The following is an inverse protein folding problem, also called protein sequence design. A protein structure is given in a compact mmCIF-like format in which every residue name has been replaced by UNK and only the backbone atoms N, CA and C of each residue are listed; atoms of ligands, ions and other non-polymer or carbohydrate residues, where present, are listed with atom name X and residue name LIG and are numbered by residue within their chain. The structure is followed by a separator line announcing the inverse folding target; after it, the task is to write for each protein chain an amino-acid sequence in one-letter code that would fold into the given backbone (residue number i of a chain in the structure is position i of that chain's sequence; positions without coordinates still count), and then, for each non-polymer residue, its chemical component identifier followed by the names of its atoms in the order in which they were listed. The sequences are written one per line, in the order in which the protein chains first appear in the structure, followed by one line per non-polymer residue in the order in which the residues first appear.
data_IF_629450161977
#
_entry.id   IF_629450161977
#
_cell.length_a   1.000
_cell.length_b   1.000
_cell.length_c   1.000
_cell.angle_alpha   90.00
_cell.angle_beta   90.00
_cell.angle_gamma   90.00
#
_symmetry.space_group_name_H-M   'P 1'
#
loop_
_entity.id
_entity.type
_entity.pdbx_description
1 polymer ?
#
# COMPACT_ATOMS: atom_id res chain seq x y z
N UNK A 1 -6.52 18.72 -5.33
CA UNK A 1 -6.07 17.86 -4.82
C UNK A 1 -5.83 18.19 -3.31
N UNK A 2 -6.71 17.43 -2.21
CA UNK A 2 -6.41 17.46 -0.70
C UNK A 2 -5.45 16.15 -0.32
N UNK A 3 -4.26 16.49 -0.02
CA UNK A 3 -3.42 15.61 0.74
C UNK A 3 -4.17 14.78 1.72
N UNK A 4 -3.75 13.36 1.61
CA UNK A 4 -4.53 12.77 2.98
C UNK A 4 -3.04 12.48 3.71
N UNK A 5 -3.34 13.09 4.96
CA UNK A 5 -2.48 12.79 6.12
C UNK A 5 -2.86 11.67 7.06
N UNK A 6 -1.65 11.30 7.78
CA UNK A 6 -2.05 10.01 8.80
C UNK A 6 -2.45 8.77 7.87
N UNK A 7 -2.32 8.62 6.21
CA UNK A 7 -2.76 7.29 6.33
C UNK A 7 -1.54 6.43 6.04
N UNK A 8 -1.52 5.15 6.31
CA UNK A 8 -0.64 4.14 6.37
C UNK A 8 -0.51 3.86 4.64
N UNK A 9 0.71 3.89 4.33
CA UNK A 9 1.22 2.71 3.46
C UNK A 9 1.68 1.74 3.53
N UNK A 10 1.26 0.44 3.59
CA UNK A 10 1.72 -0.83 3.64
C UNK A 10 2.10 -1.24 2.34
N UNK A 11 3.32 -1.95 2.82
CA UNK A 11 4.31 -2.99 1.61
C UNK A 11 3.73 -4.66 1.56
N UNK A 12 3.59 -5.03 1.09
CA UNK A 12 3.25 -6.60 0.86
C UNK A 12 4.16 -7.21 -0.40
N UNK A 13 4.67 -8.26 -0.14
CA UNK A 13 5.10 -9.57 -0.98
C UNK A 13 3.87 -10.49 -1.09
N UNK A 14 3.49 -10.12 -2.47
CA UNK A 14 2.26 -11.61 -2.61
C UNK A 14 3.19 -12.80 -2.90
N UNK A 15 2.35 -13.66 -2.61
CA UNK A 15 3.05 -15.01 -2.15
C UNK A 15 2.29 -16.05 -2.91
N UNK A 16 2.06 -16.36 -4.22
CA UNK A 16 1.17 -16.99 -4.71
C UNK A 16 0.03 -18.72 -4.01
N UNK A 17 1.50 -18.90 -3.60
CA UNK A 17 1.03 -20.54 -2.67
C UNK A 17 1.07 -20.48 -1.25
N UNK A 18 1.32 -19.42 -0.40
CA UNK A 18 1.21 -18.84 0.62
C UNK A 18 0.46 -17.51 1.11
N UNK A 19 0.27 -17.44 2.23
CA UNK A 19 -0.29 -16.25 2.71
C UNK A 19 0.60 -14.73 2.56
N UNK A 20 0.18 -13.77 2.07
CA UNK A 20 0.91 -12.56 1.53
C UNK A 20 2.12 -12.29 2.74
N UNK A 21 2.99 -11.91 2.44
CA UNK A 21 3.86 -11.38 3.53
C UNK A 21 4.22 -10.06 3.67
N UNK A 22 3.69 -9.32 5.30
CA UNK A 22 3.73 -7.69 5.99
C UNK A 22 5.45 -7.70 5.25
N UNK A 23 6.24 -6.94 4.38
CA UNK A 23 7.44 -6.70 4.39
C UNK A 23 7.99 -4.64 5.09
N UNK A 24 6.75 -3.89 5.07
CA UNK A 24 6.94 -3.08 5.62
C UNK A 24 5.99 -1.91 5.67
N UNK A 25 6.58 -0.60 6.21
CA UNK A 25 5.10 0.61 5.78
C UNK A 25 5.98 1.64 5.56
N UNK A 26 5.20 2.85 5.98
CA UNK A 26 5.27 3.94 5.57
C UNK A 26 4.25 4.65 6.30
N UNK A 27 3.96 6.09 6.71
CA UNK A 27 2.75 7.39 6.84
C UNK A 27 3.24 8.41 6.22
N UNK A 28 1.86 9.22 5.84
CA UNK A 28 1.71 10.19 5.09
C UNK A 28 2.19 11.17 6.17
N UNK A 29 2.61 12.09 6.24
CA UNK A 29 2.82 13.12 6.51
C UNK A 29 1.59 14.32 6.17
N UNK A 30 1.65 15.38 7.16
CA UNK A 30 0.82 16.30 7.17
C UNK A 30 0.65 17.16 5.27
N UNK A 31 1.52 17.09 4.82
CA UNK A 31 1.52 17.07 3.47
C UNK A 31 1.14 16.58 2.01
N UNK A 32 0.80 14.85 3.06
CA UNK A 32 0.67 13.75 1.74
C UNK A 32 1.80 13.06 1.67
N UNK A 33 3.41 13.50 1.69
CA UNK A 33 4.01 13.25 1.43
C UNK A 33 4.84 11.71 2.33
N UNK A 34 5.35 10.38 1.60
CA UNK A 34 5.19 9.98 2.25
C UNK A 34 6.58 8.94 2.12
N UNK A 35 7.46 8.19 2.95
CA UNK A 35 8.08 7.05 2.44
C UNK A 35 7.80 5.87 2.95
N UNK A 36 7.60 4.51 2.14
CA UNK A 36 7.92 3.36 3.19
C UNK A 36 8.88 2.57 2.20
N UNK A 37 9.00 1.86 3.78
CA UNK A 37 10.41 0.88 3.53
C UNK A 37 10.16 -0.46 4.03
N UNK A 38 10.50 -1.49 3.50
CA UNK A 38 10.19 -2.79 3.79
C UNK A 38 11.35 -3.93 3.61
N UNK A 39 11.31 -5.54 4.15
CA UNK A 39 12.22 -6.07 4.14
C UNK A 39 11.68 -7.40 3.58
N UNK A 40 12.20 -7.87 3.06
CA UNK A 40 11.51 -9.39 2.55
C UNK A 40 13.01 -10.37 3.02
N UNK A 41 12.02 -11.55 3.35
CA UNK A 41 13.03 -12.66 3.55
C UNK A 41 13.19 -13.57 2.64
N UNK A 42 12.00 -13.27 1.54
CA UNK A 42 12.86 -13.71 -0.21
C UNK A 42 13.77 -13.30 -0.91
N UNK A 43 14.59 -14.39 -1.64
CA UNK A 43 15.29 -13.36 -2.35
C UNK A 43 14.83 -12.73 -3.49
N UNK A 44 13.56 -12.96 -4.16
CA UNK A 44 13.26 -12.04 -5.09
C UNK A 44 12.31 -10.84 -4.58
N UNK A 45 12.62 -10.13 -4.75
CA UNK A 45 11.65 -8.98 -4.91
C UNK A 45 10.76 -8.22 -5.72
N UNK A 46 10.17 -9.95 -6.47
CA UNK A 46 9.15 -9.51 -7.57
C UNK A 46 7.83 -9.52 -6.70
N UNK A 47 6.70 -9.41 -7.53
CA UNK A 47 5.37 -9.48 -6.88
C UNK A 47 5.20 -8.45 -5.50
N UNK A 48 5.87 -7.27 -5.21
CA UNK A 48 5.51 -6.37 -4.47
C UNK A 48 4.08 -5.89 -4.69
N UNK A 49 2.96 -5.37 -3.99
CA UNK A 49 2.20 -5.06 -3.99
C UNK A 49 2.28 -3.69 -2.48
N UNK A 50 1.06 -2.81 -2.62
CA UNK A 50 1.13 -1.72 -1.36
C UNK A 50 -0.46 -1.73 -1.35
N UNK A 51 -0.59 -1.15 0.05
CA UNK A 51 -2.04 -0.94 0.69
C UNK A 51 -1.79 0.50 1.03
N UNK A 52 -2.52 0.91 0.42
CA UNK A 52 -3.39 2.51 1.25
C UNK A 52 -4.86 2.22 2.42
N UNK A 53 -4.02 2.59 3.48
CA UNK A 53 -5.25 2.48 4.60
C UNK A 53 -5.68 4.06 5.13
N UNK A 54 -6.52 4.30 4.51
CA UNK A 54 -7.02 5.59 5.51
C UNK A 54 -8.15 5.89 5.73
N UNK A 55 -8.36 6.98 7.06
CA UNK A 55 -9.92 6.37 7.66
C UNK A 55 -10.99 6.82 6.83
N UNK A 56 -12.21 6.03 7.28
CA UNK A 56 -13.41 6.48 6.43
C UNK A 56 -13.60 7.98 6.67
N UNK A 57 -14.13 8.67 5.75
CA UNK A 57 -15.22 10.17 6.51
C UNK A 57 -16.53 9.88 6.85
N UNK A 58 -16.77 8.59 7.47
CA UNK A 58 -17.82 8.50 7.74
C UNK A 58 -17.70 7.85 9.35
N UNK A 59 -19.01 8.71 10.07
CA UNK A 59 -18.57 8.46 11.80
C UNK A 59 -18.42 7.55 12.04
N UNK A 60 -18.24 6.56 11.78
CA UNK A 60 -18.20 5.20 12.59
C UNK A 60 -17.00 5.16 12.67
N UNK A 61 -16.65 4.98 13.86
CA UNK A 61 -15.23 5.70 14.80
C UNK A 61 -14.17 4.56 14.52
N UNK A 62 -14.24 3.27 13.75
CA UNK A 62 -13.38 2.40 13.14
C UNK A 62 -13.33 1.99 11.49
N UNK A 63 -13.50 2.47 10.77
CA UNK A 63 -13.70 2.16 9.33
C UNK A 63 -12.54 3.09 8.98
N UNK A 64 -12.05 2.02 8.02
CA UNK A 64 -11.09 2.30 7.43
C UNK A 64 -11.11 2.01 5.54
N UNK A 65 -10.79 3.04 4.62
CA UNK A 65 -10.68 2.35 3.36
C UNK A 65 -9.59 1.79 2.83
N UNK A 66 -9.79 1.05 2.39
CA UNK A 66 -8.42 0.12 1.92
C UNK A 66 -8.26 -0.11 0.67
N UNK A 67 -7.14 0.62 0.19
CA UNK A 67 -6.87 0.56 -1.49
C UNK A 67 -5.81 0.18 -1.89
N UNK A 68 -5.54 -1.14 -2.70
CA UNK A 68 -4.45 -2.16 -3.28
C UNK A 68 -3.90 -1.50 -4.45
N UNK A 69 -2.94 -1.46 -4.38
CA UNK A 69 -1.89 -0.73 -5.50
C UNK A 69 -0.88 -2.32 -5.69
N UNK A 70 -0.89 -2.83 -7.37
CA UNK A 70 0.28 -3.58 -7.55
C UNK A 70 1.05 -2.49 -8.42
N UNK A 71 2.37 -2.83 -8.06
CA UNK A 71 3.98 -2.36 -8.37
C UNK A 71 3.62 -2.70 -9.71
N UNK A 72 4.02 -1.84 -10.71
CA UNK A 72 4.80 -2.54 -12.38
C UNK A 72 5.54 -3.32 -11.99
N UNK A 73 6.02 -4.60 -12.25
CA UNK A 73 7.03 -5.55 -11.89
C UNK A 73 8.00 -4.96 -12.80
N UNK A 74 9.13 -4.25 -12.42
CA UNK A 74 10.49 -3.98 -13.19
C UNK A 74 10.91 -4.66 -13.55
N UNK A 75 10.86 -5.14 -14.53
CA UNK A 75 11.70 -5.94 -15.92
C UNK A 75 13.00 -6.11 -15.64
N UNK A 76 13.46 -6.63 -14.23
CA UNK A 76 14.95 -6.55 -13.86
C UNK A 76 14.59 -8.06 -14.09
N UNK A 77 15.62 -9.01 -14.93
CA UNK A 77 16.10 -10.35 -15.34
C UNK A 77 16.88 -10.60 -14.55
N UNK A 78 17.34 -9.95 -13.19
CA UNK A 78 18.47 -9.96 -12.61
C UNK A 78 17.90 -10.29 -10.96
N UNK A 79 18.32 -11.03 -10.02
CA UNK A 79 18.26 -11.28 -8.65
C UNK A 79 18.42 -9.96 -7.86
N UNK A 80 17.64 -9.16 -7.27
CA UNK A 80 18.23 -7.62 -6.71
C UNK A 80 17.77 -7.65 -5.23
N UNK A 81 18.67 -7.44 -4.79
CA UNK A 81 18.42 -7.81 -3.02
C UNK A 81 17.95 -6.56 -2.74
N UNK A 82 17.75 -5.00 -3.55
CA UNK A 82 17.57 -3.94 -2.94
C UNK A 82 16.24 -3.14 -4.53
N UNK A 83 15.13 -2.93 -3.90
CA UNK A 83 14.34 -2.24 -5.15
C UNK A 83 14.01 -0.96 -4.69
N UNK A 84 14.08 -0.10 -4.93
CA UNK A 84 13.54 1.55 -4.51
C UNK A 84 12.23 2.07 -6.07
N UNK A 85 11.22 2.29 -5.72
CA UNK A 85 10.31 2.56 -6.56
C UNK A 85 10.08 3.82 -6.06
N UNK A 86 10.00 5.12 -7.25
CA UNK A 86 8.96 6.75 -6.87
C UNK A 86 7.76 6.79 -7.60
N UNK A 87 6.96 6.65 -6.68
CA UNK A 87 5.30 6.62 -6.86
C UNK A 87 5.16 8.03 -7.54
N UNK A 88 5.74 8.89 -7.46
CA UNK A 88 5.08 10.14 -7.76
C UNK A 88 4.33 10.81 -6.44
N UNK A 89 2.86 11.29 -7.59
CA UNK A 89 1.78 11.64 -6.83
C UNK A 89 0.70 10.88 -6.68
N UNK A 90 0.01 9.60 -6.10
CA UNK A 90 -1.06 9.17 -5.84
C UNK A 90 -2.39 10.23 -5.96
N UNK A 91 -3.20 10.15 -7.10
CA UNK A 91 -4.74 10.23 -7.04
C UNK A 91 -5.22 8.81 -6.14
N UNK A 92 -5.75 9.03 -5.34
CA UNK A 92 -6.77 8.09 -4.43
C UNK A 92 -7.93 7.47 -5.54
N UNK A 93 -8.60 8.76 -6.14
CA UNK A 93 -9.81 8.77 -6.77
C UNK A 93 -9.67 8.40 -8.12
N UNK A 94 -8.42 8.25 -8.88
CA UNK A 94 -7.86 7.55 -9.83
C UNK A 94 -7.61 6.02 -9.71
N UNK A 95 -8.28 5.75 -10.76
CA UNK A 95 -8.30 3.64 -10.74
C UNK A 95 -6.63 3.70 -11.50
N UNK A 96 -6.07 4.12 -12.48
CA UNK A 96 -5.08 4.48 -13.12
C UNK A 96 -3.54 5.44 -12.65
N UNK A 97 -2.61 5.10 -12.49
CA UNK A 97 -1.33 5.69 -12.50
C UNK A 97 -0.86 5.26 -13.84
N UNK A 98 0.19 6.60 -13.53
CA UNK A 98 1.61 5.81 -14.49
C UNK A 98 2.47 4.41 -14.42
N UNK A 99 2.41 4.21 -12.93
CA UNK A 99 3.41 3.40 -12.59
C UNK A 99 2.43 2.37 -11.78
N UNK A 100 1.38 2.21 -11.79
CA UNK A 100 0.35 1.38 -10.89
C UNK A 100 -0.72 1.23 -11.08
N UNK A 101 -1.91 0.65 -10.67
CA UNK A 101 -3.33 0.56 -10.84
C UNK A 101 -3.90 0.57 -9.29
N UNK A 102 -4.03 1.45 -8.88
CA UNK A 102 -5.32 1.43 -8.03
C UNK A 102 -6.44 0.67 -7.99
N UNK A 103 -6.76 -0.05 -6.98
CA UNK A 103 -8.23 -0.72 -6.69
C UNK A 103 -8.78 -0.62 -5.26
N UNK A 104 -9.53 0.26 -5.21
CA UNK A 104 -10.40 -0.12 -3.85
C UNK A 104 -10.72 -1.19 -3.99
N UNK A 105 -10.32 -1.80 -2.76
CA UNK A 105 -10.49 -3.21 -2.44
C UNK A 105 -11.66 -3.25 -1.27
N UNK A 106 -11.82 -2.48 -0.17
CA UNK A 106 -12.62 -2.95 0.53
C UNK A 106 -12.82 -1.46 1.61
N UNK A 107 -13.72 -1.47 2.47
CA UNK A 107 -14.32 -0.67 3.62
C UNK A 107 -14.17 -1.52 4.86
N UNK A 108 -13.14 -1.41 5.51
CA UNK A 108 -12.59 -2.43 6.69
C UNK A 108 -12.83 -1.51 7.77
N UNK A 109 -14.07 -2.09 8.39
CA UNK A 109 -14.23 -1.83 9.83
C UNK A 109 -14.19 -2.64 10.81
N UNK A 110 -13.44 -2.04 12.00
CA UNK A 110 -13.48 -3.16 13.44
C UNK A 110 -14.12 -2.43 14.52
N UNK A 111 -15.14 -3.93 14.81
CA UNK A 111 -16.06 -3.44 15.65
C UNK A 111 -15.29 -3.31 17.16
N UNK A 112 -15.21 -2.20 17.77
CA UNK A 112 -14.25 -2.35 18.99
C UNK A 112 -14.95 -3.18 20.50
N UNK A 113 -16.27 -3.92 20.24
CA UNK A 113 -17.49 -4.15 20.99
C UNK A 113 -16.42 -5.53 21.90
N UNK A 114 -15.47 -5.92 21.62
CA UNK A 114 -14.85 -6.96 21.88
C UNK A 114 -13.86 -5.96 23.46
N UNK A 115 -14.10 -5.59 23.99
CA UNK A 115 -13.09 -5.34 25.01
C UNK A 115 -14.13 -5.70 26.54
#
# INVERSE_FOLDING_TARGET
MTPIPNAAFLLWKDNVYMVDDFIGKGITKNDGSFEARGSSNFPRLHDIYFQIVDQCGIVEENCFNVRRGYLKSLKINKTTNECKWNLGKIDINSSRTTNFNVLLSKIQCYNNNNK
#
